data_IF_448597959002
#
_entry.id   IF_448597959002
#
_cell.length_a   1.000
_cell.length_b   1.000
_cell.length_c   1.000
_cell.angle_alpha   90.00
_cell.angle_beta   90.00
_cell.angle_gamma   90.00
#
_symmetry.space_group_name_H-M   'P 1'
#
loop_
_entity.id
_entity.type
_entity.pdbx_description
1 polymer ?
#
# COMPACT_ATOMS: atom_id res chain seq x y z
N UNK A 1 16.07 71.43 53.20
CA UNK A 1 15.34 70.06 52.83
C UNK A 1 14.54 70.05 51.45
N UNK A 2 15.28 68.92 51.15
CA UNK A 2 14.82 69.41 49.31
C UNK A 2 13.47 68.42 48.99
N UNK A 3 13.58 68.81 47.96
CA UNK A 3 12.10 68.90 46.37
C UNK A 3 11.37 67.23 46.90
N UNK A 4 9.75 67.50 46.54
CA UNK A 4 9.02 66.07 46.05
C UNK A 4 9.50 65.84 44.74
N UNK A 5 9.87 64.42 44.43
CA UNK A 5 10.37 64.05 43.34
C UNK A 5 8.87 63.35 42.09
N UNK A 6 8.29 63.98 41.38
CA UNK A 6 7.07 63.62 40.85
C UNK A 6 7.72 62.62 40.01
N UNK A 7 6.92 61.33 40.04
CA UNK A 7 7.19 59.56 40.02
C UNK A 7 5.74 59.25 38.99
N UNK A 8 5.90 59.90 37.73
CA UNK A 8 4.62 59.56 36.11
C UNK A 8 4.98 57.68 36.23
N UNK A 9 3.58 56.90 36.41
CA UNK A 9 3.62 55.48 36.04
C UNK A 9 3.44 55.60 34.60
N UNK A 10 4.19 56.19 33.33
CA UNK A 10 4.21 55.82 31.82
C UNK A 10 5.49 54.91 31.27
N UNK A 11 5.40 53.93 31.70
CA UNK A 11 6.22 52.99 30.51
C UNK A 11 5.55 52.08 29.77
N UNK A 12 5.11 52.21 28.98
CA UNK A 12 4.13 51.09 28.09
C UNK A 12 5.53 49.95 27.96
N UNK A 13 5.43 48.90 28.01
CA UNK A 13 6.04 47.34 27.60
C UNK A 13 5.71 46.47 27.54
N UNK A 14 4.68 45.80 27.50
CA UNK A 14 3.99 44.30 27.23
C UNK A 14 3.81 44.29 25.92
N UNK A 15 5.28 43.89 25.18
CA UNK A 15 5.58 42.91 24.15
C UNK A 15 5.30 41.09 24.61
N UNK A 16 3.81 40.88 24.42
CA UNK A 16 4.13 39.38 24.64
C UNK A 16 4.95 38.69 23.20
N UNK A 17 6.29 38.34 23.38
CA UNK A 17 7.22 38.15 22.63
C UNK A 17 6.85 36.77 21.94
N UNK A 18 6.12 36.99 20.46
CA UNK A 18 6.39 35.84 19.62
C UNK A 18 6.22 34.50 20.56
N UNK A 19 4.89 34.10 20.44
CA UNK A 19 4.19 32.96 20.28
C UNK A 19 3.93 32.93 18.63
N UNK A 20 4.93 32.36 18.07
CA UNK A 20 5.00 31.69 16.86
C UNK A 20 3.85 31.11 16.55
N UNK A 21 2.82 31.53 16.58
CA UNK A 21 1.25 29.99 15.82
C UNK A 21 2.13 29.66 15.33
N UNK A 22 2.19 28.41 14.17
CA UNK A 22 2.08 27.57 13.29
C UNK A 22 1.22 28.09 12.40
N UNK A 23 1.55 28.56 11.31
CA UNK A 23 0.92 28.68 10.05
C UNK A 23 -0.10 27.67 10.30
N UNK A 24 -0.86 27.68 9.53
CA UNK A 24 -1.93 26.90 9.04
C UNK A 24 -1.56 26.03 7.82
N UNK A 25 -0.98 25.10 7.35
CA UNK A 25 -0.14 24.69 6.36
C UNK A 25 1.16 24.08 6.44
N UNK A 26 1.58 24.03 7.11
CA UNK A 26 3.32 23.90 7.59
C UNK A 26 3.60 22.22 8.18
N UNK A 27 2.96 21.04 7.84
CA UNK A 27 3.28 20.10 8.59
C UNK A 27 4.83 20.18 9.45
N UNK A 28 4.93 19.80 10.40
CA UNK A 28 5.94 20.26 11.01
C UNK A 28 7.14 18.99 9.99
N UNK A 29 8.69 19.05 9.84
CA UNK A 29 9.16 17.68 9.52
C UNK A 29 8.93 16.76 9.69
N UNK A 30 9.52 16.79 11.21
CA UNK A 30 9.14 15.39 12.13
C UNK A 30 7.85 14.80 12.11
N UNK A 31 6.64 15.04 11.70
CA UNK A 31 5.93 14.51 11.76
C UNK A 31 6.10 14.25 10.13
N UNK A 32 6.52 14.56 9.09
CA UNK A 32 6.50 14.70 7.71
C UNK A 32 7.10 13.01 7.63
N UNK A 33 8.50 12.89 7.61
CA UNK A 33 9.03 12.15 8.14
C UNK A 33 8.84 10.83 9.20
N UNK A 34 7.61 11.10 9.84
CA UNK A 34 7.12 10.05 11.02
C UNK A 34 6.41 9.35 9.80
N UNK A 35 5.25 10.31 9.13
CA UNK A 35 4.39 9.90 7.80
C UNK A 35 4.72 8.76 6.44
N UNK A 36 5.90 9.51 6.05
CA UNK A 36 6.80 8.56 5.40
C UNK A 36 7.32 7.32 5.67
N UNK A 37 7.77 6.82 7.03
CA UNK A 37 8.31 5.80 8.06
C UNK A 37 6.78 4.91 7.48
N UNK A 38 5.97 5.48 8.66
CA UNK A 38 4.78 4.43 8.16
C UNK A 38 4.19 3.84 6.70
N UNK A 39 4.26 4.76 5.73
CA UNK A 39 3.97 4.53 4.61
C UNK A 39 4.92 3.53 3.80
N UNK A 40 6.04 3.45 4.23
CA UNK A 40 7.19 2.82 3.72
C UNK A 40 6.87 1.16 4.56
N UNK A 41 6.65 1.14 6.04
CA UNK A 41 6.38 0.23 6.63
C UNK A 41 5.36 -0.95 6.17
N UNK A 42 4.13 -0.35 5.43
CA UNK A 42 3.03 -0.57 5.22
C UNK A 42 3.21 -1.06 3.99
N UNK A 43 4.33 -0.43 2.66
CA UNK A 43 5.02 -1.22 1.33
C UNK A 43 5.74 -2.60 1.96
N UNK A 44 6.30 -2.12 2.42
CA UNK A 44 7.50 -3.02 2.99
C UNK A 44 6.71 -4.74 3.40
N UNK A 45 5.64 -4.44 4.20
CA UNK A 45 5.01 -5.93 4.37
C UNK A 45 3.65 -5.98 3.32
N UNK A 46 3.75 -5.21 2.42
CA UNK A 46 2.84 -5.96 1.15
C UNK A 46 4.04 -6.47 0.08
N UNK A 47 4.91 -6.11 0.28
CA UNK A 47 6.51 -6.93 -0.55
C UNK A 47 6.19 -8.14 -0.13
N UNK A 48 6.71 -8.45 1.21
CA UNK A 48 6.60 -9.35 2.26
C UNK A 48 5.72 -10.71 1.84
N UNK A 49 4.32 -9.67 1.98
CA UNK A 49 3.34 -10.70 1.86
C UNK A 49 2.79 -11.47 -0.14
N UNK A 50 3.40 -10.31 -0.68
CA UNK A 50 3.26 -10.51 -2.07
C UNK A 50 4.50 -12.00 -2.61
N UNK A 51 5.81 -12.04 -1.73
CA UNK A 51 6.56 -12.32 -1.65
C UNK A 51 6.42 -14.17 -1.12
N UNK A 52 5.56 -14.28 0.10
CA UNK A 52 5.05 -15.11 0.80
C UNK A 52 3.85 -15.82 -0.37
N UNK A 53 3.24 -15.21 -0.70
CA UNK A 53 2.15 -15.86 -2.35
C UNK A 53 2.58 -16.66 -2.87
N UNK A 54 4.11 -15.34 -3.65
CA UNK A 54 4.89 -16.24 -4.66
C UNK A 54 5.52 -17.30 -4.26
N UNK A 55 6.00 -18.00 -2.68
CA UNK A 55 6.51 -19.09 -2.78
C UNK A 55 5.80 -20.22 -2.46
N UNK A 56 4.40 -20.05 -2.03
CA UNK A 56 3.64 -20.92 -1.39
C UNK A 56 1.88 -20.26 -2.23
N UNK A 57 1.63 -20.27 -3.46
CA UNK A 57 0.72 -20.12 -4.52
C UNK A 57 -0.83 -20.66 -4.03
N UNK A 58 -0.71 -21.98 -3.25
CA UNK A 58 -1.39 -22.53 -2.94
C UNK A 58 -2.42 -22.54 -1.19
N UNK A 59 -1.31 -21.97 -0.55
CA UNK A 59 -1.20 -21.76 0.84
C UNK A 59 -2.59 -20.70 0.78
N UNK A 60 -2.69 -19.67 0.66
CA UNK A 60 -3.82 -18.90 1.22
C UNK A 60 -4.91 -19.13 0.40
N UNK A 61 -5.17 -20.20 -0.78
CA UNK A 61 -6.17 -20.73 -1.22
C UNK A 61 -6.92 -22.08 -0.13
N UNK A 62 -5.73 -22.44 0.39
CA UNK A 62 -6.03 -23.87 1.55
C UNK A 62 -6.91 -23.49 2.15
N UNK A 63 -7.26 -22.35 2.66
CA UNK A 63 -8.83 -22.15 3.46
C UNK A 63 -9.70 -22.83 3.26
N UNK A 64 -10.65 -23.88 4.10
CA UNK A 64 -11.87 -24.12 3.71
C UNK A 64 -12.82 -23.39 3.06
N UNK A 65 -13.01 -23.47 1.80
CA UNK A 65 -13.99 -22.75 1.10
C UNK A 65 -15.57 -22.87 1.50
N UNK A 66 -15.75 -22.88 3.19
CA UNK A 66 -17.06 -22.91 3.37
C UNK A 66 -17.17 -21.42 4.11
N UNK A 67 -16.57 -20.72 3.99
CA UNK A 67 -16.36 -19.08 4.30
C UNK A 67 -15.75 -18.26 3.65
N UNK A 68 -15.84 -18.76 2.48
CA UNK A 68 -15.57 -17.82 1.43
C UNK A 68 -16.89 -17.32 0.79
N UNK A 69 -17.50 -16.35 0.85
CA UNK A 69 -18.00 -15.49 -0.30
C UNK A 69 -17.41 -15.57 -1.24
N UNK A 70 -18.44 -15.56 -2.38
CA UNK A 70 -17.72 -15.51 -3.72
C UNK A 70 -16.59 -14.52 -3.88
N UNK A 71 -15.56 -14.94 -4.94
CA UNK A 71 -14.08 -13.92 -5.31
C UNK A 71 -14.72 -12.59 -5.47
N UNK A 72 -14.87 -11.66 -4.51
CA UNK A 72 -15.33 -10.39 -3.92
C UNK A 72 -13.94 -9.97 -5.04
N UNK A 73 -13.98 -8.78 -5.57
CA UNK A 73 -13.21 -8.34 -6.58
C UNK A 73 -12.53 -7.70 -5.84
N UNK A 74 -10.87 -8.55 -5.51
CA UNK A 74 -9.86 -7.96 -4.44
C UNK A 74 -10.08 -6.58 -4.48
N UNK A 75 -10.03 -5.49 -3.27
CA UNK A 75 -10.18 -4.46 -3.68
C UNK A 75 -8.79 -3.88 -3.89
N UNK A 76 -8.91 -3.35 -5.28
CA UNK A 76 -7.80 -3.47 -6.42
C UNK A 76 -7.18 -2.31 -5.29
N UNK A 77 -5.53 -2.53 -5.38
CA UNK A 77 -4.67 -1.94 -4.29
C UNK A 77 -4.64 -1.07 -5.23
N UNK A 78 -4.75 0.25 -4.00
CA UNK A 78 -4.27 1.74 -4.03
C UNK A 78 -3.01 2.17 -3.72
N UNK A 79 -2.52 3.05 -4.33
CA UNK A 79 -1.17 3.64 -3.56
C UNK A 79 -1.32 4.56 -2.38
N UNK A 80 -0.94 3.90 -1.46
CA UNK A 80 -0.80 4.89 -0.25
C UNK A 80 -0.81 6.64 -0.46
N UNK A 81 -2.03 7.26 0.17
CA UNK A 81 -1.27 9.35 -0.68
C UNK A 81 -0.01 9.43 0.52
N UNK A 82 0.67 10.04 -0.29
CA UNK A 82 2.40 10.31 0.26
C UNK A 82 2.88 11.88 0.78
N UNK A 83 3.16 11.92 2.00
CA UNK A 83 3.01 13.48 2.89
C UNK A 83 4.30 13.97 1.97
N UNK A 84 3.60 14.99 1.07
CA UNK A 84 4.94 16.41 0.35
C UNK A 84 5.97 14.98 0.18
N UNK A 85 7.22 16.15 -0.05
CA UNK A 85 8.29 15.64 -0.60
C UNK A 85 9.02 14.48 0.54
N UNK A 86 9.63 13.55 -0.72
CA UNK A 86 10.32 12.08 0.29
C UNK A 86 11.79 13.12 1.02
N UNK A 87 12.17 12.87 2.19
CA UNK A 87 13.11 13.31 3.34
C UNK A 87 14.49 12.38 2.62
N UNK A 88 15.59 12.65 2.97
CA UNK A 88 16.73 13.16 3.10
C UNK A 88 16.70 11.30 3.83
N UNK A 89 16.77 11.22 4.91
CA UNK A 89 16.54 10.08 6.20
C UNK A 89 16.08 9.10 5.70
N UNK A 90 14.87 9.01 4.86
CA UNK A 90 13.97 7.96 4.24
C UNK A 90 14.41 7.57 2.61
N UNK A 91 15.53 8.23 2.23
CA UNK A 91 15.58 8.21 0.88
C UNK A 91 16.37 6.82 0.87
N UNK A 92 17.24 6.41 1.55
CA UNK A 92 17.82 4.96 1.31
C UNK A 92 17.23 3.28 1.26
N UNK A 93 16.27 3.95 2.26
CA UNK A 93 15.34 2.70 2.84
C UNK A 93 14.02 2.78 1.37
N UNK A 94 13.62 3.44 0.94
CA UNK A 94 13.22 4.15 -0.22
C UNK A 94 13.37 3.65 -1.69
N UNK A 95 14.80 3.55 -1.56
CA UNK A 95 15.51 2.79 -2.90
C UNK A 95 15.61 1.03 -2.73
N UNK A 96 15.72 0.56 -1.39
CA UNK A 96 15.86 -0.52 -1.45
C UNK A 96 14.67 -1.35 -1.49
N UNK A 97 13.25 -0.29 -1.01
CA UNK A 97 12.13 -0.58 -1.11
C UNK A 97 11.70 -0.82 -2.50
N UNK A 98 12.39 0.08 -3.34
CA UNK A 98 11.69 0.12 -5.14
C UNK A 98 12.47 -1.35 -5.72
N UNK A 99 13.67 -1.23 -5.41
CA UNK A 99 14.55 -2.42 -6.04
C UNK A 99 13.74 -3.79 -5.52
N UNK A 100 13.34 -4.32 -4.28
CA UNK A 100 12.53 -5.28 -3.70
C UNK A 100 10.98 -5.41 -4.11
N UNK A 101 10.26 -4.23 -4.87
CA UNK A 101 9.38 -4.20 -5.66
C UNK A 101 9.40 -4.89 -7.09
N UNK A 102 10.80 -4.40 -7.62
CA UNK A 102 10.93 -4.29 -8.48
C UNK A 102 11.40 -6.10 -9.01
N UNK A 103 12.22 -6.58 -8.03
CA UNK A 103 12.55 -8.21 -7.85
C UNK A 103 10.97 -9.03 -7.80
N UNK A 104 10.09 -8.67 -7.13
CA UNK A 104 8.62 -9.12 -6.85
C UNK A 104 8.09 -9.22 -8.11
N UNK A 105 7.65 -7.60 -8.84
CA UNK A 105 7.30 -7.52 -10.11
C UNK A 105 7.30 -8.51 -11.14
N UNK A 106 8.76 -8.79 -11.66
CA UNK A 106 9.58 -9.36 -12.48
C UNK A 106 8.85 -10.93 -11.67
N UNK A 107 9.24 -11.39 -10.92
CA UNK A 107 8.53 -12.77 -10.77
C UNK A 107 7.00 -13.04 -10.89
N UNK A 108 6.61 -12.09 -10.36
CA UNK A 108 5.15 -12.34 -10.87
C UNK A 108 4.93 -12.17 -12.08
N UNK A 109 5.34 -11.54 -13.03
CA UNK A 109 5.17 -11.80 -14.51
C UNK A 109 5.41 -13.18 -15.43
N UNK A 110 6.79 -13.24 -14.59
CA UNK A 110 7.28 -14.61 -15.16
C UNK A 110 6.48 -16.43 -14.88
N UNK A 111 6.00 -15.66 -13.80
CA UNK A 111 4.57 -17.10 -13.23
C UNK A 111 3.69 -16.54 -13.89
N UNK A 112 2.53 -15.56 -14.55
CA UNK A 112 1.97 -15.18 -14.90
C UNK A 112 2.23 -15.95 -16.30
N UNK A 113 3.21 -15.76 -16.85
CA UNK A 113 3.61 -16.21 -18.06
C UNK A 113 3.52 -17.45 -18.64
N UNK A 114 3.82 -18.38 -17.06
CA UNK A 114 4.03 -20.08 -17.14
C UNK A 114 2.56 -20.11 -17.04
N UNK A 115 1.90 -19.98 -16.16
CA UNK A 115 0.41 -20.25 -16.13
C UNK A 115 -0.40 -19.89 -17.59
N UNK A 116 0.28 -19.07 -18.25
CA UNK A 116 -0.69 -18.73 -19.40
C UNK A 116 -0.57 -19.66 -20.60
N UNK A 117 0.86 -20.46 -20.20
CA UNK A 117 1.40 -21.33 -20.64
C UNK A 117 0.35 -22.69 -20.82
N UNK A 118 0.49 -22.52 -19.56
CA UNK A 118 0.06 -24.13 -18.92
C UNK A 118 -2.06 -24.13 -19.46
N UNK A 119 -2.24 -22.80 -18.75
CA UNK A 119 -3.80 -22.43 -19.36
C UNK A 119 -3.76 -23.09 -21.06
N UNK A 120 -3.33 -22.28 -21.56
CA UNK A 120 -3.18 -22.67 -23.47
C UNK A 120 -3.06 -24.29 -23.66
N UNK A 121 -2.47 -24.80 -22.73
CA UNK A 121 -2.00 -26.51 -22.92
C UNK A 121 -3.24 -27.20 -22.82
N UNK A 122 -4.01 -26.71 -21.42
CA UNK A 122 -5.30 -27.78 -20.64
C UNK A 122 -6.33 -27.48 -21.82
N UNK A 123 -6.07 -25.89 -22.51
CA UNK A 123 -7.24 -25.86 -23.71
C UNK A 123 -7.36 -26.47 -24.45
N UNK A 124 -6.10 -26.52 -25.21
CA UNK A 124 -6.21 -27.40 -26.28
C UNK A 124 -6.42 -28.88 -26.29
N UNK A 125 -6.37 -29.73 -25.71
CA UNK A 125 -7.59 -30.64 -24.99
C UNK A 125 -8.57 -31.13 -25.90
N UNK A 126 -9.07 -31.87 -26.59
CA UNK A 126 -10.14 -31.84 -27.41
C UNK A 126 -11.49 -32.32 -26.15
N UNK A 127 -12.11 -31.98 -25.75
CA UNK A 127 -12.79 -32.59 -24.93
C UNK A 127 -13.29 -31.60 -23.80
N UNK A 128 -12.29 -31.37 -23.39
CA UNK A 128 -12.68 -30.30 -22.00
C UNK A 128 -13.24 -28.66 -22.63
N UNK A 129 -14.19 -28.57 -22.18
CA UNK A 129 -15.29 -27.69 -22.57
C UNK A 129 -16.15 -27.19 -23.37
N UNK A 130 -15.98 -28.28 -24.11
CA UNK A 130 -17.42 -28.60 -24.75
C UNK A 130 -18.82 -29.02 -24.53
N UNK A 131 -19.58 -28.60 -23.95
CA UNK A 131 -20.83 -29.12 -23.47
C UNK A 131 -20.87 -30.77 -24.31
N UNK A 132 -20.83 -31.94 -24.05
CA UNK A 132 -20.85 -32.93 -24.54
C UNK A 132 -22.60 -32.96 -24.94
N UNK A 133 -23.13 -32.87 -25.49
CA UNK A 133 -24.77 -32.91 -26.34
C UNK A 133 -24.85 -34.22 -25.86
N UNK A 134 -25.12 -34.73 -24.87
CA UNK A 134 -25.67 -36.12 -24.48
C UNK A 134 -26.62 -36.57 -25.71
N UNK A 135 -26.97 -36.76 -26.66
CA UNK A 135 -27.60 -37.72 -27.63
C UNK A 135 -28.01 -38.94 -27.07
N UNK A 136 -29.17 -38.93 -26.26
CA UNK A 136 -30.19 -40.12 -26.14
C UNK A 136 -30.33 -41.23 -27.17
N UNK A 137 -30.10 -41.88 -27.92
CA UNK A 137 -30.37 -42.99 -28.44
C UNK A 137 -31.60 -43.66 -28.41
N UNK A 138 -32.88 -43.63 -28.56
CA UNK A 138 -34.01 -44.10 -28.47
C UNK A 138 -34.05 -45.82 -29.12
N UNK A 139 -33.52 -46.63 -28.47
CA UNK A 139 -33.33 -48.24 -29.15
C UNK A 139 -35.00 -48.86 -29.63
N UNK A 140 -36.19 -48.10 -28.76
CA UNK A 140 -37.76 -48.87 -29.34
C UNK A 140 -38.18 -48.13 -30.34
N UNK A 141 -37.62 -47.96 -31.66
CA UNK A 141 -37.89 -47.34 -33.01
C UNK A 141 -39.18 -48.43 -33.26
#
# INVERSE_FOLDING_TARGET
MGNPTDLEPDLGGTGPNNAASPLPGTIPQDTTLAAWLAVLDVLEMAVQAAERTLKDPLGPLSVPAGTVAEPRPEKRWSPPSMPGQLPAAARRRAVALAEAQERVSRRLEEVRQDVARQLQAVSSVPGVGAPSRAIYLDVNG
#
